data_IF_596770242883
#
_entry.id   IF_596770242883
#
_cell.length_a   1.000
_cell.length_b   1.000
_cell.length_c   1.000
_cell.angle_alpha   90.00
_cell.angle_beta   90.00
_cell.angle_gamma   90.00
#
_symmetry.space_group_name_H-M   'P 1'
#
loop_
_entity.id
_entity.type
_entity.pdbx_description
1 polymer ?
#
# COMPACT_ATOMS: atom_id res chain seq x y z
N UNK A 1 14.06 21.94 -49.22
CA UNK A 1 13.33 21.89 -48.41
C UNK A 1 13.06 23.03 -47.72
N UNK A 2 11.74 23.38 -48.30
CA UNK A 2 10.94 24.71 -47.93
C UNK A 2 10.32 24.81 -46.66
N UNK A 3 11.32 25.95 -45.48
CA UNK A 3 10.62 25.89 -44.27
C UNK A 3 9.25 27.19 -44.47
N UNK A 4 8.31 26.61 -43.71
CA UNK A 4 7.28 27.94 -43.94
C UNK A 4 7.04 28.32 -42.31
N UNK A 5 7.50 29.90 -42.68
CA UNK A 5 7.18 31.08 -41.87
C UNK A 5 5.84 30.80 -40.65
N UNK A 6 6.93 31.86 -39.44
CA UNK A 6 6.12 32.23 -38.26
C UNK A 6 4.94 32.92 -39.28
N UNK A 7 3.97 32.69 -38.03
CA UNK A 7 3.35 34.55 -37.63
C UNK A 7 1.62 34.32 -38.11
N UNK A 8 0.73 34.35 -37.06
CA UNK A 8 -0.63 35.24 -36.60
C UNK A 8 -0.99 34.63 -35.12
N UNK A 9 -1.24 36.27 -34.88
CA UNK A 9 -2.61 36.83 -34.15
C UNK A 9 -3.12 36.18 -32.92
N UNK A 10 -2.87 36.36 -31.45
CA UNK A 10 -3.48 36.91 -31.20
C UNK A 10 -5.00 37.40 -30.83
N UNK A 11 -5.60 36.55 -30.00
CA UNK A 11 -7.01 36.65 -29.61
C UNK A 11 -7.41 37.29 -28.12
N UNK A 12 -7.43 38.41 -28.21
CA UNK A 12 -7.32 39.30 -26.75
C UNK A 12 -8.83 39.49 -26.13
N UNK A 13 -9.60 39.84 -25.53
CA UNK A 13 -10.25 40.38 -24.00
C UNK A 13 -11.42 40.44 -23.80
N UNK A 14 -11.39 40.40 -22.72
CA UNK A 14 -13.18 40.92 -22.27
C UNK A 14 -14.44 39.81 -21.53
N UNK A 15 -14.46 39.68 -20.58
CA UNK A 15 -15.81 40.08 -19.77
C UNK A 15 -15.49 39.68 -18.45
N UNK A 16 -15.53 40.44 -18.08
CA UNK A 16 -15.35 41.29 -16.50
C UNK A 16 -16.60 41.17 -15.47
N UNK A 17 -16.94 40.57 -14.41
CA UNK A 17 -17.67 41.13 -13.56
C UNK A 17 -18.96 40.27 -12.83
N UNK A 18 -18.67 39.92 -12.17
CA UNK A 18 -19.94 40.26 -10.63
C UNK A 18 -19.32 39.23 -9.14
N UNK A 19 -19.11 40.27 -8.33
CA UNK A 19 -18.28 39.84 -7.11
C UNK A 19 -19.51 40.44 -6.10
N UNK A 20 -20.43 39.15 -5.34
CA UNK A 20 -21.28 39.99 -4.27
C UNK A 20 -21.20 38.89 -3.26
N UNK A 21 -20.57 39.13 -1.90
CA UNK A 21 -20.23 38.06 -1.10
C UNK A 21 -21.56 38.75 0.05
N UNK A 22 -22.56 38.17 0.21
CA UNK A 22 -23.71 38.33 1.40
C UNK A 22 -22.83 37.45 2.32
N UNK A 23 -22.42 38.38 4.03
CA UNK A 23 -22.67 37.91 4.69
C UNK A 23 -23.62 37.84 5.67
N UNK A 24 -24.00 36.66 5.74
CA UNK A 24 -24.55 36.13 6.91
C UNK A 24 -23.98 36.40 8.45
N UNK A 25 -23.83 37.69 8.73
CA UNK A 25 -23.85 37.21 10.44
C UNK A 25 -24.64 36.69 11.29
N UNK A 26 -25.08 35.75 12.03
CA UNK A 26 -25.34 35.81 13.32
C UNK A 26 -25.20 34.68 14.32
N UNK A 27 -25.23 34.65 15.06
CA UNK A 27 -24.21 34.90 16.20
C UNK A 27 -23.35 33.84 17.32
N UNK A 28 -22.10 34.32 17.76
CA UNK A 28 -21.26 33.38 18.12
C UNK A 28 -22.39 33.51 20.29
N UNK A 29 -22.70 32.40 19.95
CA UNK A 29 -23.14 32.07 21.05
C UNK A 29 -22.14 31.31 21.66
N UNK A 30 -21.51 32.84 22.84
CA UNK A 30 -20.51 32.64 23.50
C UNK A 30 -20.60 31.76 24.96
N UNK A 31 -20.63 30.38 24.26
CA UNK A 31 -20.88 29.72 25.49
C UNK A 31 -19.53 29.23 25.56
N UNK A 32 -18.83 30.18 26.69
CA UNK A 32 -17.40 30.07 27.06
C UNK A 32 -16.74 28.39 27.18
N UNK A 33 -16.00 28.37 26.82
CA UNK A 33 -15.35 27.21 26.95
C UNK A 33 -14.85 27.18 28.52
N UNK A 34 -14.85 28.04 29.29
CA UNK A 34 -14.67 27.84 30.91
C UNK A 34 -15.52 27.00 31.73
N UNK A 35 -17.17 27.39 30.79
CA UNK A 35 -18.58 26.92 31.48
C UNK A 35 -18.46 25.17 30.85
N UNK A 36 -18.19 25.21 29.63
CA UNK A 36 -17.73 24.01 28.94
C UNK A 36 -17.02 22.86 29.98
N UNK A 37 -15.77 23.48 30.08
CA UNK A 37 -15.06 23.19 30.83
C UNK A 37 -14.99 22.51 32.00
N UNK A 38 -16.06 23.81 32.80
CA UNK A 38 -16.35 23.32 34.73
C UNK A 38 -17.43 21.94 34.15
N UNK A 39 -18.40 22.58 33.22
CA UNK A 39 -19.47 20.86 33.03
C UNK A 39 -18.84 20.03 33.03
N UNK A 40 -17.77 19.78 31.89
CA UNK A 40 -16.96 18.72 31.91
C UNK A 40 -16.35 18.07 32.88
N UNK A 41 -15.56 18.68 34.06
CA UNK A 41 -15.20 18.63 35.40
C UNK A 41 -16.06 17.70 35.97
N UNK A 42 -17.03 18.17 36.08
CA UNK A 42 -18.02 17.99 37.20
C UNK A 42 -18.79 16.71 36.89
N UNK A 43 -18.99 16.43 35.29
CA UNK A 43 -19.50 15.27 34.91
C UNK A 43 -18.67 14.05 35.15
N UNK A 44 -16.76 14.23 35.60
CA UNK A 44 -16.20 13.05 35.95
C UNK A 44 -16.23 12.57 36.69
N UNK A 45 -16.35 14.03 37.79
CA UNK A 45 -16.81 13.90 39.81
C UNK A 45 -17.33 12.66 39.90
N UNK A 46 -18.83 12.09 39.35
CA UNK A 46 -19.25 10.80 39.16
C UNK A 46 -19.42 9.86 38.64
N UNK A 47 -18.37 9.97 37.27
CA UNK A 47 -17.79 8.81 36.76
C UNK A 47 -17.34 7.37 37.13
N UNK A 48 -17.28 6.50 37.25
CA UNK A 48 -17.28 5.23 38.52
C UNK A 48 -15.86 4.99 37.50
N UNK A 49 -14.68 4.37 38.25
CA UNK A 49 -14.04 3.98 38.03
C UNK A 49 -13.25 3.76 36.76
N UNK A 50 -12.34 4.05 35.98
CA UNK A 50 -12.24 3.51 34.82
C UNK A 50 -11.23 2.00 34.57
N UNK A 51 -12.43 1.28 33.69
CA UNK A 51 -12.29 -0.49 33.95
C UNK A 51 -10.61 -0.62 33.79
N UNK A 52 -10.54 -1.20 35.08
CA UNK A 52 -9.04 -2.37 35.14
C UNK A 52 -8.17 -1.84 33.93
N UNK A 53 -6.96 -1.55 33.46
CA UNK A 53 -6.49 -1.78 32.42
C UNK A 53 -5.58 -2.80 32.66
N UNK A 54 -5.96 -3.56 31.58
CA UNK A 54 -5.36 -4.94 31.35
C UNK A 54 -3.63 -4.43 30.86
N UNK A 55 -2.50 -4.45 31.80
CA UNK A 55 -1.11 -4.55 31.37
C UNK A 55 -0.63 -5.91 31.27
N UNK A 56 0.52 -5.76 30.40
CA UNK A 56 1.46 -7.02 30.19
C UNK A 56 1.17 -7.70 31.24
N UNK A 57 1.45 -6.80 32.59
CA UNK A 57 2.17 -7.50 33.95
C UNK A 57 0.50 -8.52 34.84
N UNK A 58 -0.63 -7.75 34.01
CA UNK A 58 -1.81 -8.45 34.46
C UNK A 58 -2.74 -9.24 33.55
N UNK A 59 -1.98 -9.65 32.53
CA UNK A 59 -2.02 -11.16 31.95
C UNK A 59 -1.77 -12.63 32.64
N UNK A 60 -2.76 -13.11 33.00
CA UNK A 60 -2.75 -14.71 33.60
C UNK A 60 -2.24 -15.86 32.55
N UNK A 61 -1.25 -15.56 32.05
CA UNK A 61 -0.45 -16.19 31.00
C UNK A 61 -0.16 -17.61 31.88
N UNK A 62 -1.04 -18.44 31.78
CA UNK A 62 -1.31 -19.56 32.30
C UNK A 62 -0.17 -20.23 31.10
N UNK A 63 1.03 -21.13 31.77
CA UNK A 63 2.19 -21.93 31.16
C UNK A 63 1.74 -22.89 30.21
N UNK A 64 1.19 -22.78 29.22
CA UNK A 64 0.47 -23.69 28.13
C UNK A 64 -0.11 -23.17 27.05
N UNK A 65 -0.47 -21.77 26.78
CA UNK A 65 -1.37 -21.35 25.67
C UNK A 65 -0.34 -20.36 25.09
N UNK A 66 0.74 -19.87 25.09
CA UNK A 66 1.58 -20.10 24.51
C UNK A 66 2.50 -20.74 23.29
N UNK A 67 1.81 -21.11 22.05
CA UNK A 67 2.56 -22.28 21.00
C UNK A 67 3.28 -21.56 20.12
N UNK A 68 4.83 -21.04 21.04
CA UNK A 68 5.64 -20.81 19.97
C UNK A 68 6.00 -22.03 19.35
N UNK A 69 5.95 -21.41 17.84
CA UNK A 69 5.88 -21.97 16.73
C UNK A 69 7.34 -22.18 16.53
N UNK A 70 8.09 -22.80 17.26
CA UNK A 70 9.33 -23.47 17.17
C UNK A 70 9.30 -24.45 15.92
N UNK A 71 10.13 -24.23 14.99
CA UNK A 71 10.22 -25.62 13.77
C UNK A 71 10.77 -26.79 14.36
N UNK A 72 9.51 -27.57 14.63
CA UNK A 72 10.29 -29.08 15.03
C UNK A 72 10.57 -29.81 13.75
N UNK A 73 11.88 -30.14 13.76
CA UNK A 73 12.82 -30.74 12.88
C UNK A 73 12.51 -32.13 13.36
N UNK A 74 11.94 -33.02 12.22
CA UNK A 74 11.56 -34.28 12.57
C UNK A 74 12.84 -34.84 12.43
N UNK A 75 14.49 -35.31 13.27
CA UNK A 75 15.18 -36.72 13.38
C UNK A 75 14.58 -38.02 12.89
N UNK A 76 14.52 -38.71 11.50
CA UNK A 76 14.54 -39.61 10.86
C UNK A 76 15.71 -40.96 11.57
N UNK A 77 15.24 -41.35 12.64
CA UNK A 77 15.93 -42.59 12.89
C UNK A 77 16.09 -43.75 11.83
N UNK A 78 17.65 -43.91 11.72
CA UNK A 78 18.41 -45.33 10.55
C UNK A 78 19.24 -44.50 9.39
N UNK A 79 20.44 -44.22 10.01
CA UNK A 79 21.49 -44.46 8.68
C UNK A 79 21.08 -45.83 8.03
N UNK A 80 21.46 -46.43 6.90
CA UNK A 80 23.57 -46.85 6.98
C UNK A 80 23.89 -46.39 5.00
N UNK A 81 25.23 -46.55 5.58
CA UNK A 81 26.14 -46.56 4.85
C UNK A 81 25.85 -46.36 3.56
N UNK A 82 26.79 -45.61 2.33
CA UNK A 82 26.94 -45.85 0.82
C UNK A 82 27.94 -47.45 0.90
N UNK A 83 27.19 -47.83 -0.48
CA UNK A 83 28.28 -48.49 -1.35
C UNK A 83 27.77 -48.79 -2.81
N UNK A 84 28.29 -48.36 -3.86
CA UNK A 84 27.80 -48.72 -5.35
C UNK A 84 27.09 -50.00 -5.79
N UNK A 85 26.44 -49.55 -6.57
CA UNK A 85 26.93 -50.16 -8.02
C UNK A 85 25.58 -49.96 -9.40
N UNK A 86 25.56 -49.34 -10.45
CA UNK A 86 24.61 -48.97 -11.24
C UNK A 86 23.77 -50.07 -11.85
N UNK A 87 22.59 -49.59 -11.78
CA UNK A 87 21.41 -50.71 -12.95
C UNK A 87 20.72 -49.47 -13.06
N UNK A 88 20.85 -49.76 -14.51
CA UNK A 88 20.64 -49.39 -15.91
C UNK A 88 19.14 -49.44 -15.91
N UNK A 89 18.27 -48.60 -15.49
CA UNK A 89 16.45 -49.26 -15.66
C UNK A 89 16.09 -47.16 -16.36
N UNK A 90 15.77 -47.67 -17.70
CA UNK A 90 15.34 -46.47 -18.26
C UNK A 90 13.85 -46.26 -17.70
N UNK A 91 13.75 -45.01 -16.78
CA UNK A 91 12.46 -44.63 -16.21
C UNK A 91 11.62 -43.34 -17.04
N UNK A 92 10.88 -43.53 -17.81
CA UNK A 92 10.34 -42.74 -18.42
C UNK A 92 10.48 -40.71 -17.67
N UNK A 93 10.41 -39.80 -19.03
CA UNK A 93 10.30 -38.72 -18.24
C UNK A 93 8.84 -38.54 -18.30
N UNK A 94 7.95 -38.58 -16.94
CA UNK A 94 6.82 -38.87 -16.67
C UNK A 94 6.34 -38.39 -15.59
N UNK A 95 6.79 -37.08 -15.01
CA UNK A 95 5.73 -36.67 -14.32
C UNK A 95 5.69 -35.27 -14.42
N UNK A 96 5.37 -34.45 -15.38
CA UNK A 96 5.11 -32.97 -15.64
C UNK A 96 3.74 -33.07 -14.61
N UNK A 97 4.13 -31.92 -14.36
CA UNK A 97 3.15 -31.54 -13.34
C UNK A 97 1.29 -31.54 -14.25
N UNK A 98 1.04 -32.62 -14.06
CA UNK A 98 -0.33 -32.95 -14.40
C UNK A 98 -1.14 -32.38 -13.28
N UNK A 99 -1.26 -31.40 -12.72
CA UNK A 99 -2.39 -30.36 -12.07
C UNK A 99 -3.08 -30.20 -13.10
N UNK A 100 -4.83 -31.01 -12.80
CA UNK A 100 -5.92 -30.45 -13.66
C UNK A 100 -5.92 -28.95 -13.88
N UNK A 101 -6.50 -29.01 -15.43
CA UNK A 101 -6.19 -27.48 -15.90
C UNK A 101 -7.28 -26.94 -15.00
N UNK A 102 -8.17 -26.52 -14.18
CA UNK A 102 -8.80 -26.59 -13.08
C UNK A 102 -8.17 -25.85 -11.85
N UNK A 103 -7.00 -26.79 -11.36
CA UNK A 103 -6.47 -26.41 -10.26
C UNK A 103 -5.56 -25.37 -10.79
N UNK A 104 -5.01 -25.19 -12.03
CA UNK A 104 -4.41 -24.27 -12.08
C UNK A 104 -4.72 -22.55 -12.80
N UNK A 105 -6.11 -22.54 -12.90
CA UNK A 105 -6.94 -21.61 -12.58
C UNK A 105 -7.24 -20.75 -11.73
N UNK A 106 -7.65 -22.01 -10.65
CA UNK A 106 -7.94 -21.52 -9.35
C UNK A 106 -6.71 -21.34 -8.65
N UNK A 107 -5.54 -21.11 -9.18
CA UNK A 107 -4.13 -20.83 -8.91
C UNK A 107 -4.17 -19.10 -9.54
N UNK A 108 -4.34 -18.98 -10.78
CA UNK A 108 -4.10 -17.68 -11.26
C UNK A 108 -5.05 -16.52 -10.95
N UNK A 109 -6.65 -17.79 -10.55
CA UNK A 109 -7.29 -16.36 -9.79
C UNK A 109 -6.89 -15.80 -8.65
N UNK A 110 -6.02 -16.85 -7.49
CA UNK A 110 -5.94 -16.14 -6.37
C UNK A 110 -4.38 -14.92 -6.34
N UNK A 111 -3.93 -15.40 -7.55
CA UNK A 111 -2.85 -14.96 -8.01
C UNK A 111 -3.30 -13.07 -8.28
N UNK A 112 -3.92 -13.35 -9.41
CA UNK A 112 -4.94 -11.85 -9.85
C UNK A 112 -5.04 -11.05 -8.71
N UNK A 113 -6.38 -11.47 -7.66
CA UNK A 113 -6.67 -11.06 -6.53
C UNK A 113 -5.52 -10.79 -5.63
N UNK A 114 -4.50 -11.66 -5.80
CA UNK A 114 -3.02 -10.64 -4.86
C UNK A 114 -2.72 -9.63 -5.52
N UNK A 115 -2.25 -9.49 -6.64
CA UNK A 115 -1.40 -8.65 -7.68
C UNK A 115 -2.38 -7.33 -7.22
N UNK A 116 -3.79 -7.39 -7.30
CA UNK A 116 -4.81 -6.45 -7.27
C UNK A 116 -4.78 -5.57 -6.42
N UNK A 117 -4.59 -6.36 -4.61
CA UNK A 117 -4.13 -6.13 -3.63
C UNK A 117 -3.03 -5.48 -3.33
N UNK A 118 -1.89 -5.98 -3.72
CA UNK A 118 -0.84 -5.22 -3.94
C UNK A 118 -0.66 -3.78 -4.78
N UNK A 119 -1.56 -3.75 -5.77
CA UNK A 119 -1.76 -2.66 -6.73
C UNK A 119 -2.72 -1.44 -5.86
N UNK A 120 -3.56 -1.88 -5.31
CA UNK A 120 -4.36 -0.91 -4.34
C UNK A 120 -3.33 -0.73 -3.29
N UNK A 121 -2.71 -0.96 -2.74
CA UNK A 121 -1.73 -0.67 -1.41
C UNK A 121 -0.87 -0.04 -1.99
N UNK A 122 -0.16 0.07 -3.32
CA UNK A 122 0.84 0.36 -3.52
C UNK A 122 0.38 1.97 -4.12
N UNK A 123 -0.95 1.87 -4.46
CA UNK A 123 -1.87 3.33 -5.01
C UNK A 123 -1.72 4.04 -4.07
N UNK A 124 -2.11 3.46 -2.63
CA UNK A 124 -2.59 4.27 -1.62
C UNK A 124 -1.08 4.75 -0.90
N UNK A 125 -0.31 4.03 -1.08
CA UNK A 125 1.58 4.49 -0.78
C UNK A 125 1.84 5.56 -1.46
N UNK A 126 1.73 5.41 -2.88
CA UNK A 126 1.91 6.51 -3.40
C UNK A 126 0.91 7.49 -3.19
N UNK A 127 -0.24 7.46 -3.00
CA UNK A 127 -0.99 8.84 -2.51
C UNK A 127 -0.24 9.69 -0.79
N UNK A 128 -0.02 8.72 -0.38
CA UNK A 128 0.67 8.99 0.96
C UNK A 128 1.77 9.64 0.53
N UNK A 129 2.71 9.08 0.22
CA UNK A 129 4.37 9.77 -0.59
C UNK A 129 4.22 11.36 -1.10
N UNK A 130 3.19 11.37 -2.38
CA UNK A 130 2.56 12.66 -2.97
C UNK A 130 2.09 14.08 -1.54
N UNK A 131 1.38 13.15 -1.23
CA UNK A 131 0.28 14.34 0.39
C UNK A 131 1.65 14.40 1.11
N UNK A 132 2.73 13.59 1.87
CA UNK A 132 3.81 14.14 2.74
C UNK A 132 5.45 15.16 1.81
N UNK A 133 5.42 14.45 0.69
CA UNK A 133 6.19 15.08 -0.52
C UNK A 133 5.50 16.87 -0.42
N UNK A 134 4.35 16.39 -0.53
CA UNK A 134 3.61 18.27 -0.34
C UNK A 134 3.73 19.11 0.80
N UNK A 135 3.62 18.51 2.12
CA UNK A 135 3.51 19.03 3.27
C UNK A 135 5.33 19.20 3.68
N UNK A 136 5.96 18.34 2.94
CA UNK A 136 7.93 18.53 3.74
C UNK A 136 7.83 19.50 2.39
N UNK A 137 7.75 19.90 1.36
CA UNK A 137 7.95 20.98 0.76
C UNK A 137 7.37 22.25 1.59
N UNK A 138 6.34 22.16 1.91
CA UNK A 138 5.70 23.52 2.24
C UNK A 138 6.39 23.61 3.57
N UNK A 139 6.86 22.79 4.57
CA UNK A 139 7.54 22.76 5.52
C UNK A 139 8.87 23.01 4.85
N UNK A 140 9.61 22.85 4.49
CA UNK A 140 10.68 23.63 3.76
C UNK A 140 10.80 24.63 3.42
N UNK A 141 10.12 25.31 2.64
CA UNK A 141 9.96 26.80 1.47
C UNK A 141 9.04 27.78 2.77
N UNK A 142 8.55 27.14 3.60
CA UNK A 142 8.25 28.17 4.33
C UNK A 142 8.90 29.08 5.72
N UNK A 143 10.61 28.22 5.65
CA UNK A 143 11.56 29.04 6.30
C UNK A 143 12.52 29.87 5.08
N UNK A 144 12.67 31.17 6.70
CA UNK A 144 13.35 32.05 6.01
C UNK A 144 14.74 31.93 5.78
N UNK A 145 15.28 30.99 5.93
CA UNK A 145 16.91 30.30 4.91
C UNK A 145 16.75 28.79 4.73
N UNK A 146 15.64 28.50 3.93
CA UNK A 146 15.59 27.00 3.48
C UNK A 146 16.86 26.81 2.51
N UNK A 147 17.50 28.04 1.88
CA UNK A 147 18.47 27.42 0.99
C UNK A 147 20.11 26.82 1.33
N UNK A 148 19.88 27.29 3.27
CA UNK A 148 21.13 26.64 3.71
C UNK A 148 20.81 25.55 4.53
N UNK A 149 19.69 24.82 4.31
CA UNK A 149 19.40 23.37 4.74
C UNK A 149 18.76 22.48 3.54
N UNK A 150 20.12 22.18 3.79
CA UNK A 150 20.76 21.14 2.38
C UNK A 150 20.19 20.08 3.27
N UNK A 151 20.26 19.17 4.31
CA UNK A 151 19.08 17.92 4.68
C UNK A 151 17.42 18.44 4.30
N UNK A 152 17.00 19.41 4.46
CA UNK A 152 15.73 19.43 4.06
C UNK A 152 15.64 18.81 2.58
N UNK A 153 16.76 19.97 1.72
CA UNK A 153 16.40 19.69 0.42
C UNK A 153 16.81 18.01 -0.24
N UNK A 154 17.91 17.77 0.61
CA UNK A 154 17.96 15.94 0.41
C UNK A 154 16.82 15.19 0.31
N UNK A 155 16.46 15.18 1.90
CA UNK A 155 14.68 15.18 2.19
C UNK A 155 13.59 14.79 0.86
N UNK A 156 13.59 16.00 0.59
CA UNK A 156 12.74 16.24 -0.87
C UNK A 156 13.10 15.59 -1.77
N UNK A 157 14.39 15.42 -2.39
CA UNK A 157 14.82 14.86 -3.32
C UNK A 157 14.81 13.23 -3.31
N UNK A 158 14.82 12.56 -1.88
CA UNK A 158 14.98 11.05 -1.47
C UNK A 158 13.21 10.64 -1.72
N UNK A 159 12.66 11.47 -1.28
CA UNK A 159 10.90 11.48 -1.17
C UNK A 159 10.71 11.18 -2.59
N UNK A 160 10.90 12.17 -3.69
CA UNK A 160 10.82 12.39 -4.72
C UNK A 160 11.12 10.97 -5.50
N UNK A 161 12.70 10.79 -5.28
CA UNK A 161 12.77 9.60 -5.86
C UNK A 161 11.87 8.13 -5.71
N UNK A 162 11.41 8.23 -4.18
CA UNK A 162 10.46 7.34 -4.04
C UNK A 162 9.37 7.53 -4.14
N UNK A 163 8.83 8.37 -5.07
CA UNK A 163 7.22 8.52 -5.69
C UNK A 163 8.00 7.77 -6.80
N UNK A 164 8.87 8.37 -7.77
CA UNK A 164 9.13 7.75 -8.93
C UNK A 164 9.33 6.31 -8.76
N UNK A 165 10.05 5.52 -7.75
CA UNK A 165 10.49 4.41 -7.50
C UNK A 165 8.76 3.58 -7.84
N UNK A 166 7.96 3.82 -6.63
CA UNK A 166 6.28 3.35 -6.46
C UNK A 166 5.60 3.53 -7.61
N UNK A 167 5.99 4.69 -8.65
CA UNK A 167 4.89 4.86 -9.70
C UNK A 167 5.49 3.22 -10.50
N UNK A 168 6.72 3.29 -10.98
CA UNK A 168 7.46 2.45 -11.87
C UNK A 168 6.66 0.96 -11.43
N UNK A 169 6.97 0.98 -9.80
CA UNK A 169 6.49 -0.49 -9.52
C UNK A 169 4.90 -0.27 -9.71
N UNK A 170 3.90 0.09 -9.31
CA UNK A 170 2.65 0.63 -9.79
C UNK A 170 2.25 -0.19 -11.11
N UNK A 171 3.25 0.61 -12.05
CA UNK A 171 3.46 -0.17 -13.49
C UNK A 171 3.57 -1.70 -13.97
N UNK A 172 4.53 -1.63 -13.12
CA UNK A 172 4.93 -3.29 -12.97
C UNK A 172 3.97 -4.38 -12.86
N UNK A 173 3.02 -3.93 -11.63
CA UNK A 173 1.93 -4.52 -11.17
C UNK A 173 0.78 -4.53 -11.87
N UNK A 174 0.41 -3.53 -12.92
CA UNK A 174 -0.75 -3.43 -13.84
C UNK A 174 0.30 -4.50 -14.75
N UNK A 175 1.20 -4.56 -15.30
CA UNK A 175 1.74 -5.48 -16.44
C UNK A 175 1.61 -6.94 -16.35
N UNK A 176 1.70 -7.17 -14.79
CA UNK A 176 1.65 -8.50 -14.28
C UNK A 176 0.16 -8.84 -14.37
N UNK A 177 -0.49 -7.85 -13.88
CA UNK A 177 -2.16 -7.82 -13.90
C UNK A 177 -2.67 -8.67 -15.10
N UNK A 178 -2.17 -8.00 -16.48
CA UNK A 178 -2.49 -7.70 -17.77
C UNK A 178 -2.54 -9.78 -18.21
N UNK A 179 -0.97 -9.79 -18.07
CA UNK A 179 0.12 -11.57 -18.33
C UNK A 179 -1.06 -12.07 -17.64
N UNK A 180 -1.10 -12.06 -16.10
CA UNK A 180 -1.55 -13.08 -15.63
C UNK A 180 -3.63 -13.07 -15.77
N UNK A 181 -3.94 -12.35 -16.32
CA UNK A 181 -5.34 -12.36 -16.81
C UNK A 181 -5.76 -12.83 -18.23
N UNK A 182 -4.09 -12.47 -18.96
CA UNK A 182 -4.27 -13.26 -20.90
C UNK A 182 -3.94 -14.90 -20.55
N UNK A 183 -3.21 -15.29 -19.32
CA UNK A 183 -2.75 -16.83 -19.31
C UNK A 183 -4.23 -17.56 -18.87
N UNK A 184 -4.82 -16.62 -17.58
CA UNK A 184 -6.48 -17.27 -17.73
C UNK A 184 -6.83 -16.99 -18.77
N UNK A 185 -6.91 -16.20 -20.02
CA UNK A 185 -8.00 -16.37 -20.75
C UNK A 185 -7.48 -17.38 -21.85
N UNK A 186 -6.29 -17.61 -21.98
CA UNK A 186 -5.75 -18.47 -22.63
C UNK A 186 -5.64 -20.34 -21.98
N UNK A 187 -6.03 -20.15 -20.90
CA UNK A 187 -6.14 -21.63 -20.21
C UNK A 187 -7.28 -22.29 -20.20
N UNK A 188 -8.57 -21.31 -20.06
CA UNK A 188 -9.76 -21.15 -20.20
C UNK A 188 -10.51 -21.49 -21.54
N UNK A 189 -9.39 -20.90 -22.59
CA UNK A 189 -10.20 -21.29 -24.16
C UNK A 189 -8.98 -23.03 -24.12
N UNK A 190 -8.14 -23.20 -23.54
CA UNK A 190 -7.51 -24.19 -23.96
C UNK A 190 -8.44 -25.62 -23.35
N UNK A 191 -9.04 -25.52 -22.41
CA UNK A 191 -9.78 -26.27 -21.43
C UNK A 191 -11.31 -26.46 -22.44
N UNK A 192 -11.66 -25.79 -22.79
CA UNK A 192 -13.38 -26.16 -23.83
C UNK A 192 -12.96 -26.26 -25.43
N UNK A 193 -11.67 -26.37 -26.11
CA UNK A 193 -11.81 -27.41 -26.78
C UNK A 193 -11.59 -28.93 -26.73
N UNK A 194 -12.61 -29.47 -27.43
CA UNK A 194 -12.40 -31.58 -27.55
C UNK A 194 -11.80 -31.85 -28.25
#
# INVERSE_FOLDING_TARGET
MPGSLLLRSAFAAVLVGALLPVAFSRPQDSQSVAEAARRAREKKKGSAKPAKVITDDTLDVKRGDVQSAVAEEPKIAGAPDAANQPGNRAANPGTGDAQSPAAKDEKLKKEIARVKEQLKDALGDLDLLQRENRLDQDTYYSQPNFASDTAGKQKLDDEQHKIGDKRQEIDRLKGKLADLQKSLGESSSSSSRP
#
